data_IF_955865714194
#
_entry.id   IF_955865714194
#
_cell.length_a   1.000
_cell.length_b   1.000
_cell.length_c   1.000
_cell.angle_alpha   90.00
_cell.angle_beta   90.00
_cell.angle_gamma   90.00
#
_symmetry.space_group_name_H-M   'P 1'
#
loop_
_entity.id
_entity.type
_entity.pdbx_description
1 polymer ?
#
# COMPACT_ATOMS: atom_id res chain seq x y z
N UNK A 1 -13.41 19.57 84.69
CA UNK A 1 -14.19 18.53 83.72
C UNK A 1 -15.96 19.21 83.76
N UNK A 2 -15.80 18.71 82.06
CA UNK A 2 -16.92 19.08 81.44
C UNK A 2 -18.35 18.11 82.07
N UNK A 3 -18.94 18.36 82.90
CA UNK A 3 -20.28 17.24 83.06
C UNK A 3 -20.47 17.01 81.84
N UNK A 4 -20.81 16.04 81.08
CA UNK A 4 -21.99 15.73 80.03
C UNK A 4 -22.69 14.82 80.29
N UNK A 5 -23.87 15.80 79.72
CA UNK A 5 -25.29 15.16 80.53
C UNK A 5 -25.72 14.31 78.64
N UNK A 6 -26.73 13.32 78.91
CA UNK A 6 -27.45 13.27 77.75
C UNK A 6 -27.87 14.52 77.33
N UNK A 7 -27.98 14.34 75.56
CA UNK A 7 -27.84 15.25 74.80
C UNK A 7 -26.89 16.42 74.53
N UNK A 8 -26.01 16.76 75.61
CA UNK A 8 -25.22 17.69 75.42
C UNK A 8 -24.55 17.97 74.33
N UNK A 9 -24.22 17.25 73.38
CA UNK A 9 -23.62 17.96 72.31
C UNK A 9 -24.62 17.38 71.04
N UNK A 10 -25.81 17.37 71.07
CA UNK A 10 -27.02 17.35 69.96
C UNK A 10 -27.80 16.11 70.19
N UNK A 11 -29.16 16.28 69.54
CA UNK A 11 -30.18 15.20 69.52
C UNK A 11 -30.08 13.90 70.25
N UNK A 12 -28.40 13.61 69.10
CA UNK A 12 -28.40 12.37 69.37
C UNK A 12 -26.94 11.59 70.00
N UNK A 13 -26.86 12.57 70.74
CA UNK A 13 -25.51 12.52 71.83
C UNK A 13 -26.01 11.95 73.34
N UNK A 14 -25.05 11.19 73.85
CA UNK A 14 -25.66 10.33 74.81
C UNK A 14 -24.41 9.68 75.48
N UNK A 15 -25.15 8.56 76.62
CA UNK A 15 -23.87 7.73 76.86
C UNK A 15 -24.68 6.41 76.68
N UNK A 16 -23.42 5.79 76.24
CA UNK A 16 -23.61 4.14 75.69
C UNK A 16 -22.75 3.10 76.08
N UNK A 17 -23.04 1.77 76.20
CA UNK A 17 -22.04 0.91 76.85
C UNK A 17 -21.66 -0.58 75.90
N UNK A 18 -20.36 -0.80 76.00
CA UNK A 18 -20.30 -2.08 75.72
C UNK A 18 -20.07 -2.90 76.83
N UNK A 19 -21.22 -4.69 76.79
CA UNK A 19 -20.45 -5.45 77.55
C UNK A 19 -19.62 -6.79 76.55
N UNK A 20 -18.46 -6.63 77.32
CA UNK A 20 -17.66 -7.66 76.34
C UNK A 20 -17.07 -7.08 74.94
N UNK A 21 -17.26 -5.51 74.80
CA UNK A 21 -17.21 -5.13 73.58
C UNK A 21 -18.26 -5.02 72.08
N UNK A 22 -19.02 -5.42 72.68
CA UNK A 22 -20.37 -5.57 71.96
C UNK A 22 -21.46 -4.75 72.70
N UNK A 23 -21.99 -3.98 71.90
CA UNK A 23 -23.28 -3.14 72.25
C UNK A 23 -24.68 -4.02 72.78
N UNK A 24 -24.92 -3.92 74.32
CA UNK A 24 -26.53 -4.84 74.42
C UNK A 24 -27.57 -4.38 73.70
N UNK A 25 -28.48 -5.18 73.52
CA UNK A 25 -30.01 -4.04 72.97
C UNK A 25 -30.87 -3.74 74.65
N UNK A 26 -30.41 -3.90 76.05
CA UNK A 26 -31.22 -3.62 77.14
C UNK A 26 -30.34 -2.83 77.79
N UNK A 27 -31.20 -1.47 78.27
CA UNK A 27 -30.55 -0.68 79.52
C UNK A 27 -29.53 -1.12 80.44
N UNK A 28 -28.96 -0.30 80.92
CA UNK A 28 -27.77 -0.87 81.85
C UNK A 28 -28.25 -1.77 83.08
N UNK A 29 -29.85 -1.47 83.14
CA UNK A 29 -30.59 -1.47 84.74
C UNK A 29 -31.36 -2.74 84.69
N UNK A 30 -31.17 -3.32 83.49
CA UNK A 30 -32.00 -4.46 83.16
C UNK A 30 -30.68 -5.31 82.47
N UNK A 31 -29.44 -5.01 82.52
CA UNK A 31 -28.37 -6.06 82.05
C UNK A 31 -27.98 -7.03 83.09
N UNK A 32 -28.04 -8.16 83.17
CA UNK A 32 -27.44 -9.12 83.95
C UNK A 32 -26.36 -9.32 83.67
N UNK A 33 -24.96 -8.93 84.74
CA UNK A 33 -23.73 -9.49 84.52
C UNK A 33 -23.01 -10.57 85.39
N UNK A 34 -22.20 -11.44 84.36
CA UNK A 34 -21.63 -12.98 85.25
C UNK A 34 -20.27 -12.09 85.21
N UNK A 35 -19.70 -13.08 86.50
CA UNK A 35 -18.03 -12.80 87.01
C UNK A 35 -17.27 -12.38 86.03
N UNK A 36 -16.58 -12.20 85.87
CA UNK A 36 -15.17 -11.66 84.61
C UNK A 36 -15.81 -11.06 83.51
N UNK A 37 -17.39 -10.60 83.08
CA UNK A 37 -18.01 -9.42 82.22
C UNK A 37 -17.24 -7.91 82.58
N UNK A 38 -16.84 -7.45 81.57
CA UNK A 38 -16.41 -5.85 81.42
C UNK A 38 -17.34 -5.19 80.51
N UNK A 39 -17.55 -3.89 81.55
CA UNK A 39 -18.83 -2.99 80.77
C UNK A 39 -17.75 -2.01 80.51
N UNK A 40 -17.97 -1.15 79.08
CA UNK A 40 -16.90 0.22 79.10
C UNK A 40 -18.13 1.14 78.97
N UNK A 41 -18.47 2.64 79.65
CA UNK A 41 -19.27 3.10 78.97
C UNK A 41 -18.54 4.18 78.45
N UNK A 42 -19.27 5.01 77.35
CA UNK A 42 -18.55 6.08 76.50
C UNK A 42 -19.70 6.90 76.50
N UNK A 43 -19.17 8.03 75.83
CA UNK A 43 -20.29 9.43 75.44
C UNK A 43 -19.55 9.14 73.52
N UNK A 44 -21.01 8.95 73.34
CA UNK A 44 -20.96 10.07 71.96
C UNK A 44 -21.58 10.73 71.43
N UNK A 45 -21.28 11.33 70.20
CA UNK A 45 -21.77 12.64 70.41
C UNK A 45 -23.15 12.27 69.00
N UNK A 46 -23.23 10.86 68.63
CA UNK A 46 -24.31 10.12 67.71
C UNK A 46 -24.31 8.88 68.51
N UNK A 47 -25.63 8.61 68.70
CA UNK A 47 -25.67 6.68 69.08
C UNK A 47 -26.28 6.18 67.67
N UNK A 48 -27.12 7.08 66.76
CA UNK A 48 -27.33 6.24 65.31
C UNK A 48 -26.25 5.67 64.43
N UNK A 49 -24.93 6.29 65.00
CA UNK A 49 -23.45 5.67 64.64
C UNK A 49 -23.40 4.71 65.31
N UNK A 50 -23.61 4.26 66.43
CA UNK A 50 -22.95 3.31 67.33
C UNK A 50 -23.44 1.86 66.94
N UNK A 51 -22.64 0.87 66.87
CA UNK A 51 -23.35 -0.74 66.25
C UNK A 51 -22.09 -1.23 66.22
N UNK A 52 -22.06 -2.47 66.62
CA UNK A 52 -21.41 -3.77 66.39
C UNK A 52 -21.67 -4.01 65.18
N UNK A 53 -20.31 -4.13 64.70
CA UNK A 53 -20.03 -4.86 62.75
C UNK A 53 -20.66 -5.94 62.57
N UNK A 54 -21.81 -6.20 61.80
CA UNK A 54 -22.12 -7.33 60.87
C UNK A 54 -21.68 -7.06 59.97
N UNK A 55 -21.08 -8.01 59.61
CA UNK A 55 -20.39 -7.69 58.34
C UNK A 55 -21.28 -8.59 56.93
N UNK A 56 -21.60 -8.31 56.01
CA UNK A 56 -22.04 -8.81 54.73
C UNK A 56 -21.60 -10.64 54.26
N UNK A 57 -22.53 -11.58 54.36
CA UNK A 57 -21.63 -12.68 53.48
C UNK A 57 -21.16 -12.36 52.15
N UNK A 58 -21.96 -11.57 51.74
CA UNK A 58 -21.64 -10.88 50.12
C UNK A 58 -20.14 -10.15 50.03
N UNK A 59 -19.57 -10.66 49.22
CA UNK A 59 -18.46 -9.68 48.96
C UNK A 59 -18.55 -8.98 48.27
N UNK A 60 -17.89 -7.36 48.20
CA UNK A 60 -17.70 -6.40 47.76
C UNK A 60 -16.28 -6.35 47.28
N UNK A 61 -16.41 -5.65 46.21
CA UNK A 61 -15.15 -5.71 45.37
C UNK A 61 -14.56 -4.40 44.37
N UNK A 62 -13.90 -3.87 44.24
CA UNK A 62 -12.71 -3.02 43.23
C UNK A 62 -12.04 -3.60 42.27
N UNK A 63 -10.87 -2.85 41.77
CA UNK A 63 -9.91 -3.61 40.93
C UNK A 63 -8.87 -4.14 41.96
N UNK A 64 -8.72 -3.60 43.10
CA UNK A 64 -7.61 -4.01 43.78
C UNK A 64 -7.73 -4.74 44.83
N UNK A 65 -9.38 -4.71 45.56
CA UNK A 65 -9.40 -5.38 46.46
C UNK A 65 -10.82 -5.66 46.72
N UNK A 66 -11.13 -6.69 47.37
CA UNK A 66 -12.22 -7.29 48.11
C UNK A 66 -12.41 -7.10 49.94
N UNK A 67 -13.97 -6.79 50.24
CA UNK A 67 -14.13 -6.67 51.41
C UNK A 67 -15.99 -6.84 51.51
N UNK A 68 -16.10 -7.05 52.85
CA UNK A 68 -17.62 -7.29 52.99
C UNK A 68 -18.23 -5.70 53.66
N UNK A 69 -19.01 -5.89 53.21
CA UNK A 69 -20.05 -4.11 53.60
C UNK A 69 -20.43 -4.71 55.08
N UNK A 70 -20.63 -3.35 55.88
CA UNK A 70 -21.65 -3.82 57.32
C UNK A 70 -23.01 -3.57 56.83
N UNK A 71 -23.54 -4.51 57.83
CA UNK A 71 -25.06 -4.78 57.72
C UNK A 71 -25.93 -4.72 59.12
N UNK A 72 -25.74 -4.00 59.64
CA UNK A 72 -25.70 -3.77 61.32
C UNK A 72 -27.54 -3.39 61.13
N UNK A 73 -28.46 -4.27 61.83
CA UNK A 73 -29.65 -3.81 61.89
C UNK A 73 -29.82 -2.34 62.29
N UNK A 74 -29.28 -1.60 63.16
CA UNK A 74 -29.07 -0.42 63.80
C UNK A 74 -27.88 0.13 63.41
N UNK A 75 -28.39 1.89 63.38
CA UNK A 75 -27.54 2.69 63.29
C UNK A 75 -26.81 2.72 61.72
N UNK A 76 -26.26 3.60 61.48
CA UNK A 76 -25.51 4.00 60.40
C UNK A 76 -23.89 3.63 60.49
N UNK A 77 -23.66 3.13 59.42
CA UNK A 77 -22.23 2.24 59.57
C UNK A 77 -21.73 3.91 58.75
N UNK A 78 -20.22 4.25 59.72
CA UNK A 78 -19.53 5.40 59.48
C UNK A 78 -17.93 5.06 58.44
N UNK A 79 -18.09 3.63 58.67
CA UNK A 79 -16.78 3.12 58.02
C UNK A 79 -16.87 3.03 56.32
N UNK A 80 -16.12 4.63 55.71
CA UNK A 80 -16.53 5.03 55.01
C UNK A 80 -14.94 3.99 54.18
N UNK A 81 -13.76 3.68 54.97
CA UNK A 81 -12.32 3.29 54.24
C UNK A 81 -12.74 1.98 53.99
N UNK A 82 -12.77 1.43 52.89
CA UNK A 82 -12.52 0.09 52.44
C UNK A 82 -11.50 -1.15 53.00
N UNK A 83 -10.58 0.05 53.47
CA UNK A 83 -9.79 -1.43 54.12
C UNK A 83 -9.67 -1.65 55.74
N UNK A 84 -10.88 -0.27 56.06
CA UNK A 84 -11.38 -0.84 57.90
C UNK A 84 -12.38 -1.97 57.54
N UNK A 85 -12.76 -2.37 56.38
CA UNK A 85 -14.06 -2.95 56.08
C UNK A 85 -14.17 -4.54 56.47
N UNK A 86 -14.97 -5.14 56.82
CA UNK A 86 -14.86 -6.95 57.32
C UNK A 86 -14.07 -7.59 55.79
N UNK A 87 -13.08 -8.42 56.49
CA UNK A 87 -12.44 -9.03 55.39
C UNK A 87 -11.79 -8.38 54.46
N UNK A 88 -11.31 -7.25 54.56
CA UNK A 88 -10.78 -6.57 53.94
C UNK A 88 -8.88 -7.10 53.07
N UNK A 89 -9.19 -7.80 51.77
CA UNK A 89 -8.14 -7.90 51.43
C UNK A 89 -7.94 -7.82 50.06
N UNK A 90 -6.78 -7.77 49.35
CA UNK A 90 -5.84 -7.38 48.10
C UNK A 90 -6.63 -9.18 47.42
N UNK A 91 -6.82 -8.65 46.23
CA UNK A 91 -7.12 -9.73 45.34
C UNK A 91 -6.08 -11.18 45.46
N UNK A 92 -6.86 -12.38 45.55
CA UNK A 92 -5.78 -13.20 45.47
C UNK A 92 -6.51 -14.44 44.16
N UNK A 93 -5.23 -13.96 43.15
CA UNK A 93 -5.81 -14.90 41.91
C UNK A 93 -5.11 -16.31 41.75
N UNK A 94 -5.79 -16.79 41.36
CA UNK A 94 -5.63 -18.48 40.73
C UNK A 94 -4.43 -18.58 39.70
N UNK A 95 -4.77 -19.68 39.07
CA UNK A 95 -3.88 -20.00 38.02
C UNK A 95 -4.73 -19.44 36.87
N UNK A 96 -4.04 -18.48 36.16
CA UNK A 96 -4.81 -17.71 35.07
C UNK A 96 -5.25 -18.93 33.81
N UNK A 97 -6.08 -18.74 33.17
CA UNK A 97 -6.67 -19.39 32.22
C UNK A 97 -6.62 -18.54 30.75
N UNK A 98 -5.75 -19.33 29.83
CA UNK A 98 -6.10 -18.99 28.83
C UNK A 98 -7.36 -18.22 27.65
N UNK A 99 -8.00 -17.54 27.81
CA UNK A 99 -9.58 -17.63 26.91
C UNK A 99 -9.02 -17.17 25.74
N UNK A 100 -8.31 -16.51 24.86
CA UNK A 100 -7.89 -16.54 23.89
C UNK A 100 -6.31 -16.71 23.74
N UNK A 101 -5.64 -17.11 22.36
CA UNK A 101 -4.88 -17.60 21.97
C UNK A 101 -3.79 -17.22 21.62
N UNK A 102 -2.40 -16.13 21.69
CA UNK A 102 -1.50 -15.37 21.28
C UNK A 102 -1.43 -16.11 19.60
N UNK A 103 -1.33 -15.21 18.44
CA UNK A 103 -1.03 -15.54 17.41
C UNK A 103 0.44 -14.82 16.75
N UNK A 104 0.95 -14.76 15.45
CA UNK A 104 2.11 -14.29 14.98
C UNK A 104 1.36 -12.55 14.57
N UNK A 105 0.50 -12.35 14.27
CA UNK A 105 -0.47 -11.44 14.34
C UNK A 105 -1.29 -10.10 15.18
N UNK A 106 -1.91 -11.60 16.51
CA UNK A 106 -2.90 -10.86 17.28
C UNK A 106 -2.48 -11.21 18.73
N UNK A 107 -2.41 -10.36 19.59
CA UNK A 107 -1.92 -10.66 21.18
C UNK A 107 -3.26 -11.79 21.92
N UNK A 108 -2.87 -12.54 22.40
CA UNK A 108 -3.53 -13.54 23.84
C UNK A 108 -4.29 -12.84 24.61
N UNK A 109 -4.81 -13.46 25.04
CA UNK A 109 -5.71 -13.10 26.46
C UNK A 109 -5.60 -14.14 27.60
N UNK A 110 -5.20 -13.86 28.92
CA UNK A 110 -5.65 -14.50 30.04
C UNK A 110 -6.03 -13.66 30.87
N UNK A 111 -7.28 -15.01 31.41
CA UNK A 111 -7.92 -14.29 32.76
C UNK A 111 -7.70 -15.11 33.99
N UNK A 112 -7.81 -13.80 34.87
CA UNK A 112 -7.55 -14.76 36.40
C UNK A 112 -8.64 -14.23 36.89
N UNK A 113 -9.44 -15.10 38.24
CA UNK A 113 -10.30 -15.03 38.53
C UNK A 113 -9.71 -15.31 40.31
N UNK A 114 -10.15 -13.84 41.02
CA UNK A 114 -9.81 -14.22 42.43
C UNK A 114 -10.75 -15.21 42.84
N UNK A 115 -9.68 -16.33 43.88
CA UNK A 115 -10.44 -17.08 44.53
C UNK A 115 -11.38 -16.94 45.53
N UNK A 116 -11.31 -15.92 46.17
CA UNK A 116 -12.08 -15.37 47.12
C UNK A 116 -13.63 -14.51 46.68
N UNK A 117 -13.91 -13.73 45.89
CA UNK A 117 -14.51 -12.83 45.78
C UNK A 117 -15.37 -12.70 44.12
N UNK A 118 -14.54 -13.93 43.71
CA UNK A 118 -14.65 -14.34 42.11
C UNK A 118 -14.49 -12.79 40.82
N UNK A 119 -14.21 -12.08 41.21
CA UNK A 119 -13.65 -10.38 40.98
C UNK A 119 -12.38 -11.51 39.74
N UNK A 120 -12.82 -10.50 38.40
CA UNK A 120 -11.53 -11.19 37.30
C UNK A 120 -11.13 -9.65 36.55
N UNK A 121 -9.50 -10.40 36.11
CA UNK A 121 -9.31 -9.50 35.56
C UNK A 121 -8.03 -10.19 34.23
N UNK A 122 -7.96 -9.51 33.15
CA UNK A 122 -7.36 -9.92 31.80
C UNK A 122 -6.32 -9.47 31.85
N UNK A 123 -5.00 -9.85 31.55
CA UNK A 123 -4.04 -9.83 31.10
C UNK A 123 -3.62 -10.07 29.55
N UNK A 124 -2.82 -9.56 28.57
CA UNK A 124 -2.48 -9.65 27.48
C UNK A 124 -1.42 -10.22 27.16
N UNK A 125 -1.19 -11.47 26.52
CA UNK A 125 -0.69 -12.17 26.20
C UNK A 125 0.49 -11.96 24.50
N UNK A 126 1.90 -11.37 24.75
CA UNK A 126 2.47 -11.02 23.66
C UNK A 126 1.95 -11.72 22.46
N UNK A 127 2.06 -11.20 21.24
CA UNK A 127 2.49 -11.66 19.86
C UNK A 127 3.38 -13.23 19.69
N UNK A 128 3.25 -14.05 19.10
CA UNK A 128 4.49 -15.34 19.52
C UNK A 128 5.68 -14.18 18.64
N UNK A 129 6.68 -14.33 18.96
CA UNK A 129 7.96 -13.98 18.36
C UNK A 129 7.96 -14.47 16.80
N UNK A 130 8.72 -14.58 16.03
CA UNK A 130 9.33 -15.05 15.06
C UNK A 130 10.42 -14.09 13.96
N UNK A 131 11.09 -14.89 13.19
CA UNK A 131 12.15 -14.25 12.41
C UNK A 131 11.27 -13.85 10.93
N UNK A 132 10.76 -12.66 10.67
CA UNK A 132 10.46 -12.38 9.42
C UNK A 132 10.64 -13.08 8.17
N UNK A 133 10.33 -14.06 7.68
CA UNK A 133 10.52 -14.43 6.19
C UNK A 133 9.77 -13.62 5.00
N UNK A 134 9.93 -12.69 4.28
CA UNK A 134 9.54 -11.94 3.24
C UNK A 134 9.33 -12.56 1.46
N UNK A 135 8.18 -12.55 1.13
CA UNK A 135 7.78 -13.13 0.14
C UNK A 135 7.92 -11.68 -0.67
N UNK A 136 8.93 -11.48 -1.70
CA UNK A 136 9.21 -10.54 -2.38
C UNK A 136 8.62 -10.17 -4.03
N UNK A 137 7.69 -8.62 -4.12
CA UNK A 137 6.48 -8.89 -4.63
C UNK A 137 7.82 -7.28 -6.11
N UNK A 138 7.69 -7.01 -7.18
CA UNK A 138 7.86 -6.16 -7.49
C UNK A 138 7.09 -5.23 -7.61
N UNK A 139 7.21 -3.85 -7.14
CA UNK A 139 6.27 -2.88 -7.31
C UNK A 139 5.90 -1.68 -8.11
N UNK A 140 7.74 -1.56 -8.22
CA UNK A 140 8.24 -0.30 -9.59
C UNK A 140 9.27 -1.24 -10.40
N UNK A 141 9.41 -1.17 -11.72
CA UNK A 141 10.40 -1.28 -12.64
C UNK A 141 11.55 -0.53 -12.31
N UNK A 142 12.84 -1.65 -12.39
CA UNK A 142 14.11 -0.11 -12.52
C UNK A 142 13.75 0.83 -13.99
N UNK A 143 14.70 2.14 -13.82
CA UNK A 143 14.64 3.06 -14.58
C UNK A 143 16.15 3.12 -14.61
N UNK A 144 16.27 4.31 -15.58
CA UNK A 144 17.48 4.92 -15.48
C UNK A 144 17.84 5.66 -14.77
N UNK A 145 17.18 5.99 -13.95
CA UNK A 145 17.49 7.10 -12.69
C UNK A 145 17.28 6.49 -11.28
N UNK A 146 16.90 5.24 -11.30
CA UNK A 146 16.43 4.60 -9.96
C UNK A 146 16.62 3.03 -10.11
N UNK A 147 16.89 2.51 -9.36
CA UNK A 147 16.41 0.52 -9.42
C UNK A 147 15.17 0.39 -9.44
N UNK A 148 14.69 -1.14 -9.95
CA UNK A 148 13.17 -1.25 -8.94
C UNK A 148 13.30 -1.39 -8.04
N UNK A 149 12.20 -1.16 -7.03
CA UNK A 149 11.57 -1.29 -5.96
C UNK A 149 10.56 -2.45 -5.78
N UNK A 150 10.90 -3.28 -4.84
CA UNK A 150 9.77 -4.31 -3.81
C UNK A 150 9.65 -4.38 -2.78
N UNK A 151 8.46 -5.11 -2.91
CA UNK A 151 7.14 -4.85 -1.38
C UNK A 151 7.36 -6.25 -1.13
N UNK A 152 8.01 -6.85 0.18
CA UNK A 152 8.16 -7.82 1.05
C UNK A 152 6.92 -8.06 1.39
N UNK A 153 6.62 -9.34 2.22
CA UNK A 153 5.22 -9.31 2.87
C UNK A 153 5.72 -10.54 3.49
N UNK A 154 5.67 -10.63 4.75
CA UNK A 154 5.89 -11.69 5.82
C UNK A 154 4.83 -12.47 5.74
N UNK A 155 5.28 -13.72 5.79
CA UNK A 155 3.88 -15.29 5.43
C UNK A 155 3.14 -14.92 6.80
N UNK A 156 3.90 -14.93 8.06
CA UNK A 156 3.27 -15.12 9.04
C UNK A 156 2.34 -13.75 10.04
N UNK A 157 3.09 -13.19 9.96
CA UNK A 157 2.45 -11.69 10.84
C UNK A 157 1.70 -10.78 9.83
N UNK A 158 2.25 -10.99 8.48
CA UNK A 158 2.24 -9.72 7.30
C UNK A 158 2.44 -8.49 7.51
N UNK A 159 3.40 -8.57 8.32
CA UNK A 159 4.46 -7.30 8.09
C UNK A 159 4.95 -6.92 6.82
N UNK A 160 5.03 -5.63 6.23
CA UNK A 160 5.59 -4.93 4.94
C UNK A 160 6.66 -4.75 5.24
N UNK A 161 7.53 -4.50 4.31
CA UNK A 161 8.94 -4.28 3.93
C UNK A 161 8.96 -3.91 2.53
N UNK A 162 10.17 -2.89 2.22
CA UNK A 162 10.15 -2.07 0.93
C UNK A 162 11.62 -2.18 0.85
N UNK A 163 12.31 -2.27 -0.29
CA UNK A 163 14.02 -2.58 -0.61
C UNK A 163 13.68 -2.12 -1.96
N UNK A 164 14.70 -1.47 -2.51
CA UNK A 164 15.68 -0.76 -3.57
C UNK A 164 16.21 -2.90 -4.27
N UNK A 165 15.98 -3.13 -5.66
CA UNK A 165 16.14 -4.05 -6.09
C UNK A 165 17.33 -3.96 -7.28
N UNK A 166 18.22 -4.70 -7.61
CA UNK A 166 18.91 -4.59 -8.93
C UNK A 166 19.75 -3.49 -9.07
N UNK A 167 20.11 -3.30 -10.01
CA UNK A 167 20.75 -1.50 -10.65
C UNK A 167 19.51 -1.04 -10.79
N UNK A 168 19.62 0.70 -11.41
CA UNK A 168 19.48 1.42 -12.32
C UNK A 168 19.57 1.04 -13.88
N UNK A 169 18.69 1.00 -14.90
CA UNK A 169 18.85 0.56 -15.69
C UNK A 169 19.69 2.02 -17.02
N UNK A 170 20.92 1.36 -17.88
CA UNK A 170 22.24 1.96 -18.68
C UNK A 170 21.13 2.70 -19.20
N UNK A 171 21.68 4.13 -19.35
CA UNK A 171 20.88 5.09 -20.26
C UNK A 171 21.63 4.54 -21.90
N UNK A 172 20.64 4.52 -22.97
CA UNK A 172 20.64 4.22 -24.09
C UNK A 172 19.64 5.01 -24.85
N UNK A 173 20.22 5.65 -25.34
CA UNK A 173 19.40 6.42 -27.05
C UNK A 173 19.71 5.74 -28.66
N UNK A 174 18.64 5.62 -29.08
CA UNK A 174 18.71 5.19 -30.89
C UNK A 174 17.40 6.01 -31.81
N UNK A 175 18.60 6.19 -32.70
CA UNK A 175 17.66 6.83 -33.79
C UNK A 175 16.76 6.03 -34.76
N UNK A 176 15.71 5.85 -35.48
CA UNK A 176 15.06 4.66 -36.37
C UNK A 176 16.39 5.00 -37.59
N UNK A 177 17.36 6.12 -37.91
CA UNK A 177 17.91 6.63 -38.88
C UNK A 177 18.82 7.19 -38.90
N UNK A 178 20.24 6.78 -39.57
CA UNK A 178 21.40 7.71 -38.94
C UNK A 178 21.26 9.16 -40.05
N UNK A 179 20.59 9.01 -40.83
CA UNK A 179 20.66 10.25 -42.58
C UNK A 179 19.23 10.43 -42.77
N UNK A 180 19.00 11.51 -43.02
CA UNK A 180 18.10 12.17 -43.79
C UNK A 180 18.37 13.03 -45.33
N UNK A 181 17.47 12.96 -45.98
CA UNK A 181 17.56 13.31 -47.15
C UNK A 181 15.52 14.82 -47.23
N UNK A 182 15.95 15.94 -47.18
CA UNK A 182 14.58 16.44 -47.27
C UNK A 182 14.43 17.08 -48.82
N UNK A 183 13.81 17.59 -49.43
CA UNK A 183 13.50 18.86 -50.34
C UNK A 183 13.61 19.92 -49.39
N UNK A 184 13.83 21.44 -50.36
CA UNK A 184 13.58 22.62 -49.80
C UNK A 184 12.33 22.31 -49.19
N UNK A 185 12.04 23.25 -47.92
CA UNK A 185 10.86 23.54 -47.25
C UNK A 185 9.78 22.19 -46.66
N UNK A 186 10.50 21.19 -46.68
CA UNK A 186 9.81 19.90 -46.72
C UNK A 186 9.63 19.73 -45.24
N UNK A 187 8.93 19.35 -44.60
CA UNK A 187 8.87 18.52 -43.33
C UNK A 187 8.47 17.10 -43.19
N UNK A 188 8.94 16.65 -42.01
CA UNK A 188 8.63 15.14 -41.55
C UNK A 188 8.59 14.99 -40.23
N UNK A 189 7.50 13.79 -39.83
CA UNK A 189 7.83 13.88 -37.98
C UNK A 189 8.30 12.08 -37.91
N UNK A 190 8.90 11.46 -39.44
CA UNK A 190 9.24 10.12 -39.45
C UNK A 190 10.37 9.77 -38.44
N UNK A 191 11.24 10.64 -38.46
CA UNK A 191 12.18 10.24 -37.33
C UNK A 191 11.89 10.25 -35.75
N UNK A 192 11.95 8.75 -35.48
CA UNK A 192 11.77 7.81 -33.94
C UNK A 192 13.07 8.00 -33.35
N UNK A 193 12.84 8.00 -31.82
CA UNK A 193 13.52 8.22 -30.86
C UNK A 193 13.18 7.12 -29.98
N UNK A 194 14.28 5.53 -29.77
CA UNK A 194 14.35 4.46 -29.16
C UNK A 194 14.93 5.32 -27.99
N UNK A 195 14.55 4.91 -26.27
CA UNK A 195 15.31 5.28 -25.65
C UNK A 195 14.95 4.50 -24.54
N UNK A 196 15.94 4.12 -23.15
CA UNK A 196 15.37 3.11 -22.13
C UNK A 196 14.39 3.37 -21.28
N UNK A 197 13.91 3.12 -20.61
CA UNK A 197 12.92 2.89 -19.86
C UNK A 197 12.88 3.81 -18.86
N UNK A 198 12.27 4.99 -18.43
CA UNK A 198 12.28 5.83 -17.25
C UNK A 198 13.13 6.97 -18.12
N UNK A 199 13.65 7.06 -18.81
CA UNK A 199 14.19 7.92 -19.85
C UNK A 199 13.27 9.07 -20.75
N UNK A 200 13.74 10.14 -20.66
CA UNK A 200 13.12 11.34 -21.96
C UNK A 200 13.95 12.33 -23.00
N UNK A 201 13.21 12.74 -23.48
CA UNK A 201 14.05 13.49 -24.64
C UNK A 201 13.92 15.05 -23.80
N UNK A 202 15.09 15.76 -23.73
CA UNK A 202 15.43 17.04 -23.10
C UNK A 202 15.28 18.04 -24.01
N UNK A 203 15.80 17.88 -25.26
CA UNK A 203 16.29 18.58 -26.21
C UNK A 203 16.35 18.28 -27.12
N UNK A 204 15.90 18.52 -28.34
CA UNK A 204 16.44 18.89 -29.84
C UNK A 204 17.07 20.27 -30.34
N UNK A 205 18.50 19.56 -31.19
CA UNK A 205 18.95 21.22 -31.32
C UNK A 205 19.68 21.24 -33.05
N UNK A 206 19.69 21.92 -33.72
CA UNK A 206 20.25 22.11 -35.33
C UNK A 206 21.46 22.69 -35.45
N UNK A 207 22.39 22.04 -35.50
CA UNK A 207 23.74 22.75 -35.81
C UNK A 207 23.77 24.09 -36.90
N UNK A 208 22.57 24.18 -37.79
CA UNK A 208 22.43 25.02 -38.59
C UNK A 208 20.58 25.20 -38.92
N UNK A 209 20.24 26.04 -38.47
CA UNK A 209 18.69 26.40 -38.55
C UNK A 209 18.37 26.80 -39.78
N UNK A 210 19.33 27.86 -40.61
CA UNK A 210 19.23 28.30 -41.93
C UNK A 210 18.94 26.97 -43.02
N UNK A 211 19.71 25.52 -42.72
CA UNK A 211 19.33 24.96 -43.53
C UNK A 211 18.32 23.86 -43.03
N UNK A 212 18.24 23.43 -41.59
CA UNK A 212 17.15 22.64 -41.00
C UNK A 212 16.98 23.36 -39.51
N UNK A 213 15.34 23.62 -39.37
CA UNK A 213 15.18 23.36 -38.20
C UNK A 213 14.81 21.83 -37.41
N UNK A 214 14.38 21.99 -35.85
CA UNK A 214 13.99 20.67 -35.50
C UNK A 214 13.33 21.33 -34.54
N UNK A 215 12.15 21.28 -34.21
CA UNK A 215 11.17 21.53 -33.33
C UNK A 215 10.77 20.69 -31.78
N UNK A 216 10.25 21.27 -30.58
CA UNK A 216 10.38 20.13 -29.14
C UNK A 216 9.71 19.03 -29.60
N UNK A 217 8.75 18.56 -30.25
CA UNK A 217 7.92 17.59 -31.12
C UNK A 217 9.10 16.62 -31.68
N UNK A 218 9.82 17.06 -31.75
CA UNK A 218 10.79 16.25 -32.92
C UNK A 218 10.49 16.28 -34.45
N UNK A 219 9.50 17.49 -34.52
CA UNK A 219 9.11 17.93 -36.29
C UNK A 219 10.32 18.50 -36.56
N UNK A 220 11.05 17.74 -37.60
CA UNK A 220 11.78 18.45 -38.91
C UNK A 220 11.59 18.84 -39.80
N UNK A 221 11.75 20.60 -40.21
CA UNK A 221 11.22 21.59 -41.37
C UNK A 221 13.35 21.52 -42.04
N UNK A 222 13.08 21.55 -43.64
CA UNK A 222 14.08 22.37 -44.21
C UNK A 222 13.60 23.45 -44.44
N UNK A 223 14.87 24.48 -44.83
CA UNK A 223 14.80 25.56 -45.05
C UNK A 223 14.72 25.90 -46.13
N UNK A 224 14.78 27.07 -46.73
CA UNK A 224 15.10 27.58 -48.01
C UNK A 224 16.89 27.39 -48.61
N UNK A 225 17.62 27.03 -47.97
CA UNK A 225 18.56 26.82 -47.85
C UNK A 225 19.35 25.41 -48.26
N UNK A 226 20.03 24.70 -49.28
CA UNK A 226 20.37 23.51 -49.35
C UNK A 226 21.77 23.52 -49.03
N UNK A 227 21.96 22.35 -48.34
CA UNK A 227 23.29 22.13 -47.90
C UNK A 227 23.04 20.61 -46.43
N UNK A 228 24.06 20.70 -45.58
CA UNK A 228 24.17 19.32 -44.73
C UNK A 228 24.17 20.21 -43.27
N UNK A 229 23.12 19.59 -42.50
CA UNK A 229 23.09 19.98 -41.00
C UNK A 229 22.96 18.63 -40.03
N UNK A 230 23.26 18.86 -38.88
CA UNK A 230 23.09 17.86 -37.84
C UNK A 230 21.94 18.13 -37.04
N UNK A 231 21.08 17.35 -36.64
CA UNK A 231 20.50 17.40 -35.47
C UNK A 231 20.63 16.33 -34.36
N UNK A 232 20.15 16.96 -33.16
CA UNK A 232 21.13 16.52 -32.10
C UNK A 232 20.10 15.99 -31.18
N UNK A 233 19.62 15.20 -30.79
CA UNK A 233 18.36 14.66 -29.43
C UNK A 233 19.20 14.48 -28.21
N UNK A 234 18.69 15.23 -27.01
CA UNK A 234 19.68 14.97 -26.01
C UNK A 234 18.60 14.39 -24.97
N UNK A 235 18.83 13.17 -24.13
CA UNK A 235 17.70 12.97 -23.54
C UNK A 235 18.14 13.84 -21.76
N UNK A 236 17.24 13.20 -20.86
CA UNK A 236 17.27 13.42 -19.43
C UNK A 236 18.72 12.77 -19.05
N UNK A 237 18.78 11.69 -19.51
CA UNK A 237 19.90 11.35 -18.60
C UNK A 237 21.30 11.61 -19.23
N UNK A 238 21.31 12.45 -20.28
CA UNK A 238 22.45 13.34 -20.92
C UNK A 238 22.96 12.59 -22.06
N UNK A 239 22.13 11.36 -22.41
CA UNK A 239 22.86 10.46 -23.90
C UNK A 239 22.41 11.72 -24.41
N UNK A 240 22.84 11.22 -25.92
CA UNK A 240 22.90 12.15 -27.00
C UNK A 240 22.82 11.23 -28.28
N UNK A 241 22.14 11.49 -29.42
CA UNK A 241 22.23 10.78 -30.47
C UNK A 241 22.15 12.02 -31.72
N UNK A 242 22.93 12.02 -33.00
CA UNK A 242 22.71 12.69 -34.22
C UNK A 242 22.07 12.24 -35.04
N UNK A 243 21.69 12.83 -36.24
CA UNK A 243 20.76 12.93 -37.05
C UNK A 243 22.04 13.82 -38.31
N UNK A 244 22.22 12.85 -39.72
CA UNK A 244 23.02 14.02 -40.74
C UNK A 244 21.46 14.09 -41.37
N UNK A 245 21.30 15.52 -41.58
CA UNK A 245 20.31 16.22 -42.49
C UNK A 245 20.79 16.78 -43.78
N UNK A 246 20.52 15.95 -45.18
CA UNK A 246 20.73 16.78 -46.26
C UNK A 246 19.51 17.55 -46.74
N UNK A 247 19.84 18.81 -47.01
CA UNK A 247 18.74 19.72 -47.38
C UNK A 247 18.61 19.92 -49.20
N UNK A 248 17.99 19.56 -50.13
CA UNK A 248 18.59 19.73 -51.71
C UNK A 248 16.76 20.58 -52.21
N UNK A 249 17.18 20.77 -53.23
CA UNK A 249 15.87 21.28 -54.71
C UNK A 249 15.09 20.19 -55.00
N UNK A 250 15.81 19.24 -55.34
CA UNK A 250 15.06 18.32 -56.22
C UNK A 250 14.04 17.22 -55.18
N UNK A 251 12.95 17.17 -55.41
CA UNK A 251 12.31 15.97 -54.94
C UNK A 251 13.14 14.87 -54.22
N UNK A 252 12.65 14.02 -53.27
CA UNK A 252 13.12 13.37 -52.26
C UNK A 252 12.83 12.07 -53.36
N UNK A 253 13.78 11.16 -54.04
CA UNK A 253 12.66 9.94 -55.04
C UNK A 253 13.24 8.90 -53.59
N UNK A 254 12.45 7.60 -53.97
CA UNK A 254 13.09 6.68 -53.65
C UNK A 254 14.26 5.68 -54.24
N UNK A 255 15.19 5.32 -53.31
CA UNK A 255 16.28 4.54 -53.74
C UNK A 255 16.38 3.10 -53.13
N UNK A 256 15.48 2.68 -52.52
CA UNK A 256 15.58 1.81 -51.90
C UNK A 256 13.70 1.10 -51.32
N UNK A 257 13.20 -0.56 -51.69
CA UNK A 257 12.20 -1.01 -51.09
C UNK A 257 12.59 -2.29 -50.18
N UNK A 258 12.22 -1.61 -48.89
CA UNK A 258 13.02 -3.03 -47.71
C UNK A 258 11.56 -3.42 -47.08
N UNK A 259 11.95 -4.43 -46.01
CA UNK A 259 10.82 -4.87 -45.13
C UNK A 259 10.02 -5.46 -45.56
N UNK A 260 10.10 -6.35 -46.69
CA UNK A 260 9.37 -6.99 -47.36
C UNK A 260 10.01 -8.67 -47.42
N UNK A 261 9.38 -9.72 -47.00
CA UNK A 261 9.98 -11.25 -47.40
C UNK A 261 9.73 -11.59 -49.21
N UNK A 262 10.62 -12.15 -49.24
CA UNK A 262 11.20 -12.53 -50.85
C UNK A 262 9.78 -13.85 -51.08
N UNK A 263 9.58 -14.53 -50.09
CA UNK A 263 8.54 -15.44 -50.44
C UNK A 263 7.53 -15.49 -48.92
N UNK A 264 5.85 -15.70 -49.21
CA UNK A 264 5.12 -15.63 -48.33
C UNK A 264 4.03 -16.87 -48.71
N UNK A 265 3.45 -17.47 -47.60
CA UNK A 265 2.66 -18.82 -48.00
C UNK A 265 1.51 -17.98 -47.19
N UNK A 266 -0.26 -18.01 -47.85
CA UNK A 266 -1.11 -17.88 -47.27
C UNK A 266 -2.24 -18.71 -47.65
N UNK A 267 -3.01 -19.18 -46.71
CA UNK A 267 -4.24 -19.99 -47.12
C UNK A 267 -5.04 -19.48 -48.12
N UNK A 268 -5.81 -20.09 -48.64
CA UNK A 268 -7.38 -19.90 -49.24
C UNK A 268 -7.99 -18.76 -48.96
N UNK A 269 -8.47 -17.77 -49.28
CA UNK A 269 -9.33 -16.95 -48.13
C UNK A 269 -8.93 -15.94 -47.24
N UNK A 270 -7.49 -16.31 -47.15
CA UNK A 270 -6.65 -15.68 -45.99
C UNK A 270 -6.56 -14.58 -46.26
N UNK A 271 -5.90 -13.34 -45.45
CA UNK A 271 -5.12 -12.22 -46.15
C UNK A 271 -3.31 -12.00 -45.56
N UNK A 272 -2.60 -11.28 -45.93
CA UNK A 272 -1.47 -11.13 -45.44
C UNK A 272 -1.60 -9.25 -45.41
N UNK A 273 -0.91 -8.44 -44.74
CA UNK A 273 -0.41 -6.93 -45.21
C UNK A 273 0.67 -6.74 -45.17
N UNK A 274 1.36 -6.45 -46.92
CA UNK A 274 2.23 -5.89 -47.19
C UNK A 274 2.65 -4.59 -46.36
N UNK A 275 4.14 -4.80 -45.67
CA UNK A 275 4.54 -3.41 -45.02
C UNK A 275 5.97 -2.97 -45.60
N UNK A 276 5.89 -3.05 -46.63
CA UNK A 276 7.12 -1.93 -47.57
C UNK A 276 7.47 -0.50 -46.77
N UNK A 277 9.16 -0.50 -46.39
CA UNK A 277 9.74 0.35 -45.90
C UNK A 277 10.60 1.11 -46.80
N UNK A 278 10.01 2.42 -47.30
CA UNK A 278 10.98 3.13 -48.33
C UNK A 278 12.19 3.88 -47.53
N UNK A 279 13.37 4.14 -48.42
CA UNK A 279 14.31 4.60 -48.40
C UNK A 279 14.49 5.53 -49.35
N UNK A 280 14.85 7.25 -49.19
CA UNK A 280 14.91 7.96 -47.60
C UNK A 280 13.53 7.30 -47.10
N UNK A 281 13.37 7.67 -45.59
CA UNK A 281 11.76 7.71 -45.15
C UNK A 281 11.12 8.75 -45.68
N UNK A 282 11.83 9.68 -46.11
CA UNK A 282 11.12 11.01 -46.48
C UNK A 282 11.07 11.13 -48.23
N UNK A 283 11.19 10.06 -49.00
CA UNK A 283 10.28 10.30 -50.58
C UNK A 283 8.85 10.17 -49.67
N UNK A 284 8.04 11.25 -50.84
CA UNK A 284 7.00 11.66 -51.31
C UNK A 284 6.18 10.54 -52.54
N UNK A 285 7.23 9.73 -53.01
CA UNK A 285 6.97 8.78 -53.90
C UNK A 285 5.62 7.66 -53.55
N UNK A 286 4.48 7.57 -54.03
CA UNK A 286 3.72 6.38 -53.77
C UNK A 286 4.12 5.14 -54.36
N UNK A 287 3.82 4.13 -53.02
CA UNK A 287 3.86 3.03 -52.72
C UNK A 287 2.61 2.17 -53.66
N UNK A 288 3.26 1.46 -54.83
CA UNK A 288 1.91 0.90 -55.45
C UNK A 288 1.90 -0.92 -55.95
N UNK A 289 1.09 -1.41 -55.64
CA UNK A 289 0.83 -2.75 -55.87
C UNK A 289 0.45 -3.17 -57.22
N UNK A 290 0.84 -4.41 -57.53
CA UNK A 290 0.19 -5.45 -58.85
C UNK A 290 0.33 -6.73 -58.49
N UNK A 291 -0.91 -7.64 -58.68
CA UNK A 291 -0.48 -8.86 -58.65
C UNK A 291 -0.44 -9.53 -60.43
N UNK A 292 0.40 -10.11 -60.26
CA UNK A 292 0.45 -10.99 -61.99
C UNK A 292 -0.76 -11.65 -62.22
N UNK A 293 -1.38 -12.29 -61.38
CA UNK A 293 -2.50 -13.39 -61.49
C UNK A 293 -3.52 -13.04 -60.41
N UNK A 294 -4.63 -12.35 -60.43
CA UNK A 294 -5.88 -11.69 -59.90
C UNK A 294 -6.52 -12.82 -59.45
N UNK A 295 -6.63 -13.95 -60.18
CA UNK A 295 -7.39 -14.83 -60.18
C UNK A 295 -6.99 -16.22 -58.56
N UNK A 296 -5.68 -16.16 -58.61
CA UNK A 296 -4.73 -16.57 -57.15
C UNK A 296 -4.82 -15.76 -56.24
N UNK A 297 -4.31 -14.30 -56.67
CA UNK A 297 -4.42 -13.24 -55.36
C UNK A 297 -4.50 -12.19 -55.71
N UNK A 298 -5.47 -11.13 -55.04
CA UNK A 298 -5.56 -9.75 -55.40
C UNK A 298 -4.84 -9.37 -54.03
N UNK A 299 -4.01 -8.21 -54.68
CA UNK A 299 -4.08 -6.95 -54.11
C UNK A 299 -4.81 -5.77 -53.99
N UNK A 300 -4.75 -4.96 -52.72
CA UNK A 300 -5.31 -3.50 -52.82
C UNK A 300 -4.25 -2.55 -52.75
N UNK A 301 -4.56 -1.16 -52.65
CA UNK A 301 -3.96 -0.16 -52.48
C UNK A 301 -3.24 0.00 -51.32
N UNK A 302 -3.55 -0.43 -50.32
CA UNK A 302 -3.11 -0.71 -49.25
C UNK A 302 -2.04 -1.67 -48.50
N UNK A 303 -2.04 -2.17 -49.56
CA UNK A 303 -1.10 -3.44 -49.48
C UNK A 303 -1.50 -4.91 -49.02
N UNK A 304 -2.85 -5.13 -48.95
CA UNK A 304 -3.34 -6.47 -48.45
C UNK A 304 -3.95 -7.51 -49.57
N UNK A 305 -2.87 -8.36 -49.34
CA UNK A 305 -2.88 -9.54 -49.97
C UNK A 305 -4.02 -10.84 -49.60
N UNK A 306 -4.75 -10.85 -50.52
CA UNK A 306 -5.91 -12.14 -49.87
C UNK A 306 -5.78 -13.45 -51.39
N UNK A 307 -5.38 -14.44 -50.64
CA UNK A 307 -5.76 -15.60 -51.35
C UNK A 307 -7.13 -15.93 -52.16
N UNK A 308 -7.26 -16.14 -53.11
CA UNK A 308 -8.47 -16.28 -54.08
C UNK A 308 -8.41 -18.01 -54.05
N UNK A 309 -7.21 -18.65 -55.11
CA UNK A 309 -7.36 -20.11 -55.35
C UNK A 309 -6.07 -20.57 -55.03
N UNK A 310 -5.72 -21.62 -54.96
CA UNK A 310 -4.87 -22.59 -54.76
C UNK A 310 -3.58 -22.05 -55.98
N UNK A 311 -2.42 -22.30 -56.03
CA UNK A 311 -0.99 -21.43 -57.00
C UNK A 311 -0.51 -20.79 -56.57
N UNK A 312 0.75 -20.37 -57.52
CA UNK A 312 1.49 -19.40 -56.99
C UNK A 312 1.50 -18.35 -57.84
N UNK A 313 1.74 -17.04 -57.08
CA UNK A 313 1.63 -15.57 -57.68
C UNK A 313 2.87 -14.88 -57.41
N UNK A 314 3.57 -13.70 -58.39
CA UNK A 314 4.39 -12.84 -58.01
C UNK A 314 3.34 -11.38 -57.79
N UNK A 315 3.73 -10.82 -56.66
CA UNK A 315 3.47 -9.19 -56.16
C UNK A 315 4.15 -8.47 -56.10
N UNK A 316 4.12 -7.30 -57.54
CA UNK A 316 4.92 -6.61 -57.69
C UNK A 316 4.71 -5.21 -56.46
N UNK A 317 5.77 -4.69 -55.94
CA UNK A 317 5.72 -3.34 -55.43
C UNK A 317 6.69 -2.14 -55.78
N UNK A 318 5.73 -1.24 -56.07
CA UNK A 318 6.50 -0.31 -56.83
C UNK A 318 6.72 1.32 -56.24
N UNK A 319 7.70 1.62 -55.79
CA UNK A 319 7.69 2.95 -55.37
C UNK A 319 8.95 4.28 -56.21
N UNK A 320 8.18 4.58 -56.95
CA UNK A 320 9.07 5.24 -57.88
C UNK A 320 9.54 4.85 -59.49
N UNK A 321 10.34 5.01 -59.07
CA UNK A 321 11.53 3.47 -60.32
C UNK A 321 12.07 2.48 -59.39
N UNK A 322 12.15 2.31 -58.49
CA UNK A 322 12.10 1.01 -57.24
C UNK A 322 10.96 -0.05 -57.44
N UNK A 323 11.09 -1.33 -57.77
CA UNK A 323 10.37 -2.11 -58.19
C UNK A 323 10.87 -3.21 -56.59
N UNK A 324 9.91 -4.07 -56.26
CA UNK A 324 10.42 -4.77 -55.75
C UNK A 324 9.02 -5.90 -55.46
N UNK A 325 9.89 -7.59 -56.23
CA UNK A 325 9.00 -8.68 -56.35
C UNK A 325 9.00 -9.59 -54.81
N UNK A 326 7.59 -10.28 -54.79
CA UNK A 326 7.38 -11.29 -53.60
C UNK A 326 6.41 -12.40 -54.27
N UNK A 327 7.00 -13.12 -54.21
CA UNK A 327 6.46 -14.71 -54.68
C UNK A 327 5.31 -14.85 -53.38
N UNK A 328 4.24 -15.20 -53.92
CA UNK A 328 3.08 -15.76 -52.93
C UNK A 328 2.77 -16.96 -53.15
N UNK A 329 2.24 -17.93 -52.52
CA UNK A 329 2.29 -19.05 -52.45
C UNK A 329 1.02 -19.49 -51.66
N UNK A 330 -0.22 -19.43 -52.31
CA UNK A 330 -2.01 -20.15 -51.82
C UNK A 330 -1.86 -20.91 -51.93
N UNK A 331 -2.02 -22.10 -50.49
CA UNK A 331 -2.35 -23.07 -50.15
C UNK A 331 -4.05 -23.41 -49.81
#
# INVERSE_FOLDING_TARGET
>A
GQELAEFSNGQNSGWMYTLNGIHPDLGVKEQYLEDGDEIVFHYTDDYTLEHDHVWDSKWNFDKDAHWHECVAMYGKCDITDNTKKGGYQKHSYGKGKQIKAATYKTTGLMRYTCQVCGYEKTETIPVIAHTHKYTWKTTARATVFRPAKQEGTCSLCGKKQTRNYGSKLKAAIKLNVSSLTLQRKQTTTKVKVSMAYGDSIKSWASSNKKIVTVYKNGKIKAGTKTGTAKITVTLKSGKKATLKVKVQTAKVKTTKISGLKKKLTIKKGKSVTLKPVVSPITSREKVTYRSSNKKIATVSSKGVVKGRRKGTVTITVKSGKVTKKIKITVK
#
